data_IF_266331025329
#
_entry.id   IF_266331025329
#
_cell.length_a   1.000
_cell.length_b   1.000
_cell.length_c   1.000
_cell.angle_alpha   90.00
_cell.angle_beta   90.00
_cell.angle_gamma   90.00
#
_symmetry.space_group_name_H-M   'P 1'
#
loop_
_entity.id
_entity.type
_entity.pdbx_description
1 polymer ?
#
# COMPACT_ATOMS: atom_id res chain seq x y z
N UNK A 1 8.38 -2.71 -13.98
CA UNK A 1 8.33 -4.03 -12.74
C UNK A 1 9.51 -4.57 -12.21
N UNK A 2 10.09 -5.13 -13.06
CA UNK A 2 11.57 -6.10 -12.69
C UNK A 2 12.33 -5.41 -11.87
N UNK A 3 12.73 -4.02 -11.84
CA UNK A 3 13.60 -3.14 -11.12
C UNK A 3 13.02 -3.04 -9.29
N UNK A 4 11.53 -2.64 -9.69
CA UNK A 4 10.66 -2.77 -7.93
C UNK A 4 10.66 -3.93 -7.35
N UNK A 5 10.10 -5.68 -8.13
CA UNK A 5 10.33 -6.58 -7.34
C UNK A 5 12.05 -6.83 -7.15
N UNK A 6 12.88 -6.76 -7.32
CA UNK A 6 14.42 -7.25 -7.49
C UNK A 6 14.88 -6.21 -5.93
N UNK A 7 13.88 -4.85 -5.96
CA UNK A 7 14.08 -3.80 -4.98
C UNK A 7 13.85 -4.54 -3.65
N UNK A 8 12.59 -5.36 -3.96
CA UNK A 8 11.87 -5.57 -2.46
C UNK A 8 12.41 -6.87 -2.24
N UNK A 9 12.87 -7.74 -3.21
CA UNK A 9 13.58 -9.25 -2.84
C UNK A 9 14.83 -8.82 -2.04
N UNK A 10 15.67 -7.84 -2.49
CA UNK A 10 16.76 -7.27 -1.99
C UNK A 10 16.86 -6.75 -0.47
N UNK A 11 15.80 -5.44 -0.51
CA UNK A 11 15.53 -4.47 1.06
C UNK A 11 15.21 -5.99 2.08
N UNK A 12 14.40 -7.03 1.46
CA UNK A 12 13.98 -8.31 2.60
C UNK A 12 14.97 -8.88 3.14
N UNK A 13 16.80 -9.22 2.35
CA UNK A 13 17.38 -10.04 2.55
C UNK A 13 18.66 -8.94 3.50
N UNK A 14 18.77 -7.70 3.09
CA UNK A 14 19.10 -6.83 3.98
C UNK A 14 18.75 -6.31 5.09
N UNK A 15 17.58 -5.73 5.27
CA UNK A 15 16.91 -5.05 5.94
C UNK A 15 16.04 -5.98 7.21
N UNK A 16 15.34 -6.95 6.26
CA UNK A 16 14.43 -7.97 7.17
C UNK A 16 14.99 -8.88 8.13
N UNK A 17 16.28 -9.32 8.02
CA UNK A 17 17.05 -9.81 9.03
C UNK A 17 17.92 -9.24 10.20
N UNK A 18 18.27 -8.02 9.90
CA UNK A 18 19.21 -7.07 10.94
C UNK A 18 18.49 -6.69 11.96
N UNK A 19 19.19 -5.87 12.29
CA UNK A 19 19.23 -5.40 13.90
C UNK A 19 17.96 -4.56 13.51
N UNK A 20 17.12 -4.51 15.14
CA UNK A 20 15.21 -3.63 14.75
C UNK A 20 15.04 -2.70 14.23
N UNK A 21 16.12 -1.60 14.31
CA UNK A 21 15.70 -0.31 13.60
C UNK A 21 16.10 -0.26 11.93
N UNK A 22 17.02 -1.52 11.66
CA UNK A 22 16.97 -2.02 9.91
C UNK A 22 15.35 -2.69 9.76
N UNK A 23 14.75 -3.15 10.25
CA UNK A 23 13.76 -4.33 10.63
C UNK A 23 12.47 -2.47 10.46
N UNK A 24 12.65 -1.62 11.23
CA UNK A 24 11.48 -0.39 11.13
C UNK A 24 11.66 0.13 10.08
N UNK A 25 13.16 0.35 9.24
CA UNK A 25 12.96 1.23 8.49
C UNK A 25 12.26 0.24 7.21
N UNK A 26 13.10 -0.88 7.02
CA UNK A 26 12.56 -1.83 5.86
C UNK A 26 10.52 -1.54 6.35
N UNK A 27 10.32 -2.15 7.03
CA UNK A 27 8.86 -2.20 7.38
C UNK A 27 7.82 -1.00 7.21
N UNK A 28 7.97 0.08 7.29
CA UNK A 28 7.59 1.24 7.94
C UNK A 28 8.16 2.32 6.41
N UNK A 29 8.85 2.14 5.58
CA UNK A 29 8.53 2.45 4.12
C UNK A 29 8.23 1.79 3.20
N UNK A 30 7.99 0.37 3.59
CA UNK A 30 7.35 -0.69 2.57
C UNK A 30 5.68 -0.16 3.04
N UNK A 31 5.07 0.09 4.37
CA UNK A 31 4.12 0.33 4.68
C UNK A 31 3.57 1.78 4.00
N UNK A 32 4.43 2.76 3.99
CA UNK A 32 4.22 4.44 3.68
C UNK A 32 4.08 4.06 2.01
N UNK A 33 4.96 3.28 1.01
CA UNK A 33 4.63 3.18 -0.37
C UNK A 33 3.36 2.76 -0.43
N UNK A 34 3.10 1.99 0.15
CA UNK A 34 1.72 0.81 0.13
C UNK A 34 0.44 1.52 0.00
N UNK A 35 0.66 2.02 1.19
CA UNK A 35 -0.52 2.92 1.05
C UNK A 35 -0.94 4.28 0.87
N UNK A 36 0.05 4.58 0.42
CA UNK A 36 0.56 5.99 -0.58
C UNK A 36 0.05 5.36 -2.28
N UNK A 37 -0.21 4.02 -2.53
CA UNK A 37 -0.40 4.32 -3.83
C UNK A 37 -1.57 3.79 -4.11
N UNK A 38 -2.34 2.82 -2.97
CA UNK A 38 -3.52 2.85 -2.18
C UNK A 38 -4.58 3.83 -2.65
N UNK A 39 -3.80 4.33 -1.10
CA UNK A 39 -4.71 6.66 -2.10
C UNK A 39 -5.25 6.93 -2.65
N UNK A 40 -3.80 7.36 -3.85
CA UNK A 40 -3.59 7.78 -4.40
C UNK A 40 -4.63 7.04 -5.48
N UNK A 41 -5.19 5.80 -6.17
CA UNK A 41 -5.59 5.43 -6.92
C UNK A 41 -6.95 4.80 -6.49
N UNK A 42 -7.16 5.12 -5.47
CA UNK A 42 -8.67 4.94 -4.79
C UNK A 42 -9.49 6.55 -4.59
N UNK A 43 -8.27 7.94 -4.86
CA UNK A 43 -8.59 8.96 -5.27
C UNK A 43 -9.31 8.96 -6.60
N UNK A 44 -8.47 8.66 -7.39
CA UNK A 44 -8.45 8.71 -8.64
C UNK A 44 -9.57 7.57 -9.60
N UNK A 45 -10.44 6.79 -8.75
CA UNK A 45 -11.27 5.91 -8.80
C UNK A 45 -12.45 6.56 -8.33
N UNK A 46 -12.42 7.68 -6.60
CA UNK A 46 -13.64 8.14 -6.34
C UNK A 46 -13.92 9.34 -7.05
N UNK A 47 -13.08 9.91 -7.61
CA UNK A 47 -13.26 10.95 -8.76
C UNK A 47 -13.31 10.87 -9.98
N UNK A 48 -13.74 9.36 -10.75
CA UNK A 48 -13.82 8.94 -11.83
C UNK A 48 -15.77 8.55 -11.53
N UNK A 49 -15.76 7.96 -10.63
CA UNK A 49 -17.61 7.50 -10.03
C UNK A 49 -18.41 8.92 -9.98
N UNK A 50 -17.44 9.85 -9.61
CA UNK A 50 -18.10 11.21 -9.07
C UNK A 50 -18.86 12.24 -10.27
N UNK A 51 -18.01 12.13 -11.41
CA UNK A 51 -17.90 12.98 -12.22
C UNK A 51 -18.94 12.07 -13.60
N UNK A 52 -18.68 10.92 -13.06
CA UNK A 52 -19.64 10.12 -13.84
C UNK A 52 -20.98 10.00 -13.32
N UNK A 53 -21.10 9.93 -12.20
CA UNK A 53 -22.36 10.44 -11.73
C UNK A 53 -23.05 11.92 -12.39
N UNK A 54 -22.04 12.83 -11.58
CA UNK A 54 -22.50 14.21 -12.45
C UNK A 54 -22.75 13.99 -13.93
N UNK A 55 -23.15 13.00 -14.54
CA UNK A 55 -22.93 12.85 -16.43
C UNK A 55 -21.97 14.09 -16.76
N UNK A 56 -20.62 14.46 -16.33
CA UNK A 56 -19.92 14.93 -17.21
C UNK A 56 -19.43 14.40 -18.62
N UNK A 57 -19.11 15.84 -19.25
CA UNK A 57 -18.85 15.28 -20.86
C UNK A 57 -17.46 15.29 -21.22
N UNK A 58 -16.92 15.97 -20.05
CA UNK A 58 -15.09 16.32 -20.62
C UNK A 58 -14.66 14.61 -20.25
N UNK A 59 -14.88 13.88 -19.18
CA UNK A 59 -14.44 12.52 -18.87
C UNK A 59 -14.36 11.09 -20.04
N UNK A 60 -15.06 11.51 -20.96
CA UNK A 60 -15.98 10.64 -21.73
C UNK A 60 -14.70 10.76 -22.76
N UNK A 61 -13.53 11.42 -23.13
CA UNK A 61 -12.30 11.65 -23.52
C UNK A 61 -11.40 10.71 -22.63
N UNK A 62 -11.13 11.03 -21.78
CA UNK A 62 -9.92 10.21 -20.86
C UNK A 62 -10.72 8.85 -20.19
N UNK A 63 -11.91 8.33 -20.46
CA UNK A 63 -13.00 6.96 -19.85
C UNK A 63 -11.91 5.72 -19.73
N UNK A 64 -11.15 5.54 -20.78
CA UNK A 64 -10.31 4.05 -21.09
C UNK A 64 -9.44 4.54 -20.35
N UNK A 65 -8.42 5.33 -19.74
CA UNK A 65 -7.71 5.52 -19.33
C UNK A 65 -7.94 5.34 -17.55
N UNK A 66 -8.97 6.15 -17.18
CA UNK A 66 -9.18 6.35 -16.08
C UNK A 66 -9.71 5.04 -15.46
N UNK A 67 -10.83 4.01 -16.11
CA UNK A 67 -11.21 2.90 -16.09
C UNK A 67 -10.01 1.57 -15.84
N UNK A 68 -8.70 1.71 -16.38
CA UNK A 68 -7.70 1.30 -16.21
C UNK A 68 -6.85 1.45 -15.13
N UNK A 69 -6.63 2.57 -14.54
CA UNK A 69 -6.09 3.06 -13.17
C UNK A 69 -7.27 2.46 -11.80
N UNK A 70 -8.73 2.51 -11.93
CA UNK A 70 -9.56 2.39 -11.11
C UNK A 70 -9.33 0.68 -11.42
N UNK A 71 -9.30 0.28 -12.29
CA UNK A 71 -9.09 -1.47 -12.39
C UNK A 71 -7.48 -2.12 -11.40
N UNK A 72 -6.95 -1.00 -11.27
CA UNK A 72 -5.58 -1.42 -10.29
C UNK A 72 -5.78 -1.58 -8.54
N UNK A 73 -7.00 -1.04 -8.14
CA UNK A 73 -7.45 -0.75 -6.60
C UNK A 73 -7.19 -1.92 -6.23
N UNK A 74 -8.43 -3.04 -6.58
CA UNK A 74 -8.06 -4.45 -6.00
C UNK A 74 -6.45 -5.21 -6.14
N UNK A 75 -6.14 -4.50 -7.38
CA UNK A 75 -4.39 -5.56 -7.32
C UNK A 75 -3.80 -4.80 -6.09
N UNK A 76 -3.62 -3.61 -5.61
CA UNK A 76 -2.92 -2.95 -4.87
C UNK A 76 -3.64 -2.52 -3.06
N UNK A 77 -4.42 -2.49 -3.28
CA UNK A 77 -5.50 -2.91 -2.20
C UNK A 77 -5.31 -4.41 -1.57
N UNK A 78 -4.98 -5.39 -2.72
CA UNK A 78 -4.66 -6.83 -2.16
C UNK A 78 -2.78 -6.85 -1.30
N UNK A 79 -2.43 -6.13 -1.94
CA UNK A 79 -0.88 -6.20 -1.84
C UNK A 79 -0.69 -5.01 -0.20
N UNK A 80 -1.84 -4.44 -0.34
CA UNK A 80 -1.10 -3.22 1.07
C UNK A 80 -2.22 -4.58 2.19
N UNK A 81 -3.25 -5.15 1.81
CA UNK A 81 -3.52 -5.59 2.62
C UNK A 81 -2.75 -7.15 3.49
N UNK A 82 -2.09 -7.62 2.27
CA UNK A 82 -1.13 -8.88 2.59
C UNK A 82 0.11 -8.48 3.52
N UNK A 83 0.63 -6.91 3.08
CA UNK A 83 1.10 -6.38 4.06
C UNK A 83 1.11 -5.83 5.65
N UNK A 84 -0.47 -5.62 5.51
CA UNK A 84 -0.47 -5.08 6.46
C UNK A 84 -0.94 -6.75 7.72
N UNK A 85 -1.48 -7.24 7.38
CA UNK A 85 -1.79 -8.49 7.72
C UNK A 85 -0.67 -9.47 8.10
N UNK A 86 0.75 -9.17 7.39
CA UNK A 86 2.10 -9.67 7.46
C UNK A 86 2.52 -8.83 8.78
N UNK A 87 2.05 -7.56 8.90
CA UNK A 87 2.92 -7.33 10.11
C UNK A 87 1.89 -7.21 11.55
N UNK A 88 0.84 -7.35 11.31
CA UNK A 88 -0.07 -7.77 12.28
C UNK A 88 0.15 -9.25 12.88
N UNK A 89 0.24 -9.78 12.29
CA UNK A 89 0.71 -11.25 12.43
C UNK A 89 1.89 -11.73 12.60
N UNK A 90 2.89 -11.03 12.48
CA UNK A 90 4.60 -11.06 12.81
C UNK A 90 4.83 -10.09 14.11
N UNK A 91 3.66 -9.20 14.57
CA UNK A 91 3.87 -9.09 16.18
C UNK A 91 4.92 -8.30 15.97
N UNK A 92 4.77 -7.07 14.57
CA UNK A 92 6.18 -6.26 14.75
C UNK A 92 5.60 -4.96 15.54
N UNK A 93 5.67 -4.72 16.85
CA UNK A 93 5.05 -4.07 17.79
C UNK A 93 6.23 -2.80 17.75
N UNK A 94 6.88 -2.24 16.65
CA UNK A 94 8.28 -0.89 16.63
C UNK A 94 7.58 -0.31 15.54
N UNK A 95 6.37 -0.75 15.11
CA UNK A 95 5.56 -0.16 14.12
C UNK A 95 3.78 0.38 14.72
N UNK A 96 3.62 -0.86 15.35
CA UNK A 96 2.14 -0.65 16.21
C UNK A 96 2.30 -0.77 17.47
N UNK A 97 2.88 -0.12 18.20
CA UNK A 97 2.75 -0.28 19.95
C UNK A 97 2.06 -0.86 20.67
N UNK A 98 0.92 -0.97 20.04
CA UNK A 98 -0.88 -1.31 20.70
C UNK A 98 -0.22 -3.17 20.60
N UNK A 99 0.67 -3.82 19.36
CA UNK A 99 0.44 -4.93 19.43
C UNK A 99 1.52 -5.57 20.80
N UNK A 100 2.06 -4.95 21.26
CA UNK A 100 3.02 -5.14 22.31
C UNK A 100 1.88 -5.29 23.67
N UNK A 101 2.17 -6.72 24.22
CA UNK A 101 1.24 -7.72 25.23
C UNK A 101 2.19 -6.70 27.04
N UNK A 102 3.09 -6.53 26.44
CA UNK A 102 3.49 -5.67 28.37
C UNK A 102 3.44 -4.36 27.94
N UNK A 103 2.45 -3.20 27.12
CA UNK A 103 2.28 -2.26 27.10
C UNK A 103 0.87 -1.89 27.51
N UNK A 104 -0.02 -3.58 26.99
CA UNK A 104 -1.70 -3.01 26.92
C UNK A 104 -2.04 -3.78 28.52
N UNK A 105 -1.23 -4.58 29.32
CA UNK A 105 -1.67 -5.06 30.81
C UNK A 105 -1.36 -4.66 31.61
#
# INVERSE_FOLDING_TARGET
MVAGTLSLIIGYFVYGTGDEAHQIRFWAALLQNSVYFLLVVNAAMFFFCAVTLAMGGFQMAFRRVTEAISASVPVIGGITFVILVSLVAGHKHFIYEWLDKEMVA
#
